data_IF_100575259472
#
_entry.id   IF_100575259472
#
_cell.length_a   1.000
_cell.length_b   1.000
_cell.length_c   1.000
_cell.angle_alpha   90.00
_cell.angle_beta   90.00
_cell.angle_gamma   90.00
#
_symmetry.space_group_name_H-M   'P 1'
#
loop_
_entity.id
_entity.type
_entity.pdbx_description
1 polymer ?
#
# COMPACT_ATOMS: atom_id res chain seq x y z
N UNK A 1 5.99 27.29 4.90
CA UNK A 1 5.09 26.64 4.22
C UNK A 1 4.17 25.31 4.56
N UNK A 2 3.32 25.12 5.53
CA UNK A 2 2.48 24.45 6.07
C UNK A 2 1.78 23.22 4.75
N UNK A 3 2.97 21.64 5.02
CA UNK A 3 2.33 20.79 4.04
C UNK A 3 1.44 19.80 5.09
N UNK A 4 0.30 19.53 4.21
CA UNK A 4 -0.87 18.54 4.28
C UNK A 4 -0.39 17.20 3.97
N UNK A 5 -0.46 16.32 3.67
CA UNK A 5 -0.10 15.24 3.87
C UNK A 5 -1.67 13.96 3.40
N UNK A 6 -1.87 13.21 2.43
CA UNK A 6 -2.85 12.93 2.00
C UNK A 6 -2.53 11.65 1.20
N UNK A 7 -3.54 10.28 1.79
CA UNK A 7 -3.01 9.03 0.89
C UNK A 7 -4.66 8.56 0.70
N UNK A 8 -5.11 7.81 -0.15
CA UNK A 8 -6.19 6.31 -0.41
C UNK A 8 -6.18 5.51 0.47
N UNK A 9 -7.49 4.92 0.97
CA UNK A 9 -7.22 4.22 1.69
C UNK A 9 -6.48 2.45 0.98
N UNK A 10 -6.05 2.39 0.09
CA UNK A 10 -5.14 1.44 0.16
C UNK A 10 -3.93 1.18 0.97
N UNK A 11 -3.31 2.73 1.66
CA UNK A 11 -2.39 2.48 2.62
C UNK A 11 -2.91 1.68 3.81
N UNK A 12 -3.95 1.45 4.30
CA UNK A 12 -4.65 0.85 5.22
C UNK A 12 -3.85 0.93 6.34
N UNK A 13 -4.23 2.50 6.56
CA UNK A 13 -3.70 2.96 8.22
C UNK A 13 -4.61 3.03 8.90
N UNK A 14 -4.33 2.85 10.18
CA UNK A 14 -5.29 2.59 11.56
C UNK A 14 -5.61 4.54 11.38
N UNK A 15 -6.95 4.31 12.05
CA UNK A 15 -7.26 5.90 12.56
C UNK A 15 -5.98 5.96 13.45
N UNK A 16 -5.84 5.53 14.20
CA UNK A 16 -5.30 6.64 15.60
C UNK A 16 -3.77 6.59 14.50
N UNK A 17 -3.17 5.96 13.73
CA UNK A 17 -1.83 6.36 13.02
C UNK A 17 -2.35 7.63 11.80
N UNK A 18 -3.44 7.59 11.67
CA UNK A 18 -3.65 9.01 10.62
C UNK A 18 -3.94 10.18 11.51
N UNK A 19 -4.70 9.82 12.82
CA UNK A 19 -4.66 11.32 13.67
C UNK A 19 -3.35 11.28 14.27
N UNK A 20 -2.03 10.38 14.69
CA UNK A 20 -0.75 10.93 15.32
C UNK A 20 -0.07 11.73 14.03
N UNK A 21 0.01 11.40 13.02
CA UNK A 21 0.99 12.06 11.92
C UNK A 21 0.21 12.91 10.99
N UNK A 22 -1.40 13.47 11.39
CA UNK A 22 -2.03 14.32 10.30
C UNK A 22 -2.21 14.21 9.36
N UNK A 23 -2.39 12.90 9.18
CA UNK A 23 -2.98 12.16 7.53
C UNK A 23 -3.73 12.20 7.54
N UNK A 24 -4.49 12.74 6.14
CA UNK A 24 -5.75 13.39 5.90
C UNK A 24 -6.15 11.61 4.51
N UNK A 25 -6.95 10.93 5.01
CA UNK A 25 -7.20 9.65 4.47
C UNK A 25 -8.53 9.86 3.29
N UNK A 26 -8.79 9.69 2.02
CA UNK A 26 -9.68 9.42 1.07
C UNK A 26 -9.83 7.94 0.64
N UNK A 27 -11.09 7.73 0.66
CA UNK A 27 -11.77 6.67 0.55
C UNK A 27 -12.04 5.80 -0.70
N UNK A 28 -11.48 5.30 -1.14
CA UNK A 28 -11.80 4.57 -2.47
C UNK A 28 -13.25 3.59 -2.77
N UNK A 29 -14.00 4.02 -3.38
CA UNK A 29 -15.11 3.29 -3.63
C UNK A 29 -15.21 1.89 -4.10
N UNK A 30 -15.94 0.71 -2.95
CA UNK A 30 -15.97 -0.60 -3.28
C UNK A 30 -17.34 -1.00 -3.49
N UNK A 31 -17.40 -1.85 -4.86
CA UNK A 31 -18.69 -1.91 -5.38
C UNK A 31 -18.87 -3.81 -5.07
N UNK A 32 -20.04 -4.08 -4.32
CA UNK A 32 -20.91 -4.98 -4.04
C UNK A 32 -22.03 -5.17 -5.10
N UNK A 33 -21.96 -5.76 -6.50
CA UNK A 33 -23.11 -5.38 -7.29
C UNK A 33 -23.70 -4.47 -7.30
N UNK A 34 -24.82 -3.85 -6.82
CA UNK A 34 -25.16 -2.46 -7.09
C UNK A 34 -24.65 -1.44 -6.26
N UNK A 35 -24.39 -2.39 -4.58
CA UNK A 35 -23.78 -1.62 -3.53
C UNK A 35 -22.47 -0.82 -3.53
N UNK A 36 -22.46 0.12 -3.58
CA UNK A 36 -21.09 1.06 -3.06
C UNK A 36 -21.14 0.95 -1.61
N UNK A 37 -19.48 0.94 -1.19
CA UNK A 37 -19.75 0.99 -0.06
C UNK A 37 -18.25 1.67 -0.22
N UNK A 38 -17.85 2.72 1.29
CA UNK A 38 -16.03 3.33 1.65
C UNK A 38 -15.68 2.88 2.59
N UNK A 39 -14.11 2.56 2.54
CA UNK A 39 -13.79 1.80 3.71
C UNK A 39 -13.63 2.53 4.66
N UNK A 40 -13.58 1.92 5.91
CA UNK A 40 -13.87 2.69 7.32
C UNK A 40 -14.57 3.69 7.58
N UNK A 41 -15.88 3.94 6.56
CA UNK A 41 -17.01 4.50 6.69
C UNK A 41 -18.17 3.80 7.01
N UNK A 42 -18.36 3.39 5.74
CA UNK A 42 -19.51 2.05 5.56
C UNK A 42 -19.06 1.21 5.61
N UNK A 43 -18.25 0.04 5.51
CA UNK A 43 -17.21 -0.96 6.02
C UNK A 43 -16.23 -1.13 6.81
N UNK A 44 -15.54 -1.95 7.63
CA UNK A 44 -14.91 -1.90 8.50
C UNK A 44 -13.92 -3.46 7.53
N UNK A 45 -12.67 -3.78 7.62
CA UNK A 45 -11.80 -5.46 7.16
C UNK A 45 -12.60 -6.19 7.44
N UNK A 46 -13.23 -6.61 8.66
CA UNK A 46 -13.73 -7.52 9.09
C UNK A 46 -15.14 -7.87 7.96
N UNK A 47 -16.07 -6.89 8.13
CA UNK A 47 -17.54 -6.62 7.18
C UNK A 47 -17.27 -7.17 5.72
N UNK A 48 -16.33 -6.57 5.01
CA UNK A 48 -15.82 -6.49 3.84
C UNK A 48 -15.43 -8.25 3.60
N UNK A 49 -14.71 -8.55 4.45
CA UNK A 49 -14.24 -10.20 4.05
C UNK A 49 -15.53 -11.34 4.30
N UNK A 50 -16.10 -10.50 5.31
CA UNK A 50 -17.57 -11.45 5.62
C UNK A 50 -18.35 -11.01 4.56
N UNK A 51 -17.97 -10.23 4.26
CA UNK A 51 -19.46 -10.21 2.58
C UNK A 51 -18.78 -10.53 1.37
N UNK A 52 -17.26 -10.85 1.24
CA UNK A 52 -16.58 -11.51 0.47
C UNK A 52 -16.98 -12.68 -0.11
N UNK A 53 -17.50 -13.74 1.38
CA UNK A 53 -17.35 -15.06 1.30
C UNK A 53 -19.03 -15.11 1.28
N UNK A 54 -19.92 -14.67 1.48
CA UNK A 54 -21.33 -14.85 1.08
C UNK A 54 -21.64 -14.30 -0.53
N UNK A 55 -21.30 -13.60 -1.22
CA UNK A 55 -21.64 -12.46 -2.41
C UNK A 55 -20.90 -13.52 -3.45
N UNK A 56 -22.05 -13.47 -4.61
CA UNK A 56 -21.09 -14.48 -5.69
C UNK A 56 -20.50 -13.67 -6.75
N UNK A 57 -20.53 -12.55 -6.49
CA UNK A 57 -20.09 -11.94 -7.78
C UNK A 57 -18.46 -11.10 -6.85
N UNK A 58 -17.41 -11.27 -7.97
CA UNK A 58 -15.99 -10.62 -7.32
C UNK A 58 -16.43 -9.02 -7.18
N UNK A 59 -16.20 -8.34 -5.97
CA UNK A 59 -16.03 -7.08 -5.77
C UNK A 59 -15.79 -6.27 -7.44
N UNK A 60 -15.97 -5.28 -7.64
CA UNK A 60 -15.40 -4.00 -8.21
C UNK A 60 -14.70 -2.73 -7.25
N UNK A 61 -13.89 -2.00 -7.81
CA UNK A 61 -13.12 -0.74 -7.36
C UNK A 61 -13.77 0.11 -8.22
N UNK A 62 -14.15 1.94 -7.72
CA UNK A 62 -13.93 2.64 -8.67
C UNK A 62 -13.23 3.41 -8.05
N UNK A 63 -12.82 4.59 -9.15
CA UNK A 63 -11.63 5.74 -8.28
C UNK A 63 -12.54 6.81 -7.97
N UNK A 64 -11.70 7.40 -6.72
CA UNK A 64 -12.48 8.55 -6.19
C UNK A 64 -12.10 9.89 -6.95
N UNK A 65 -13.13 10.21 -7.42
CA UNK A 65 -13.49 11.74 -8.22
C UNK A 65 -12.98 12.66 -7.94
N UNK A 66 -12.30 13.48 -8.94
CA UNK A 66 -11.41 14.47 -8.79
C UNK A 66 -12.65 15.73 -8.26
N UNK A 67 -14.12 15.45 -8.05
CA UNK A 67 -15.04 16.24 -7.39
C UNK A 67 -14.84 16.14 -5.84
N UNK A 68 -14.76 15.43 -5.49
CA UNK A 68 -14.50 14.75 -4.23
C UNK A 68 -12.85 14.63 -3.61
N UNK A 69 -11.86 15.33 -4.66
CA UNK A 69 -10.83 15.74 -4.14
C UNK A 69 -11.20 17.44 -3.79
N UNK A 70 -11.35 17.83 -5.42
CA UNK A 70 -12.01 19.22 -4.78
C UNK A 70 -12.23 19.57 -3.22
N UNK A 71 -13.04 19.13 -3.00
CA UNK A 71 -13.20 19.05 -1.32
C UNK A 71 -12.60 19.18 -0.39
N UNK A 72 -11.41 18.14 -0.57
CA UNK A 72 -10.45 17.32 0.14
C UNK A 72 -9.77 18.82 0.50
N UNK A 73 -9.51 19.17 -1.09
CA UNK A 73 -8.41 20.37 -1.02
C UNK A 73 -8.92 21.93 -0.63
N UNK A 74 -10.50 22.04 -0.94
CA UNK A 74 -10.93 23.18 -0.44
C UNK A 74 -10.66 23.23 1.24
N UNK A 75 -10.69 21.87 1.89
CA UNK A 75 -10.93 21.81 3.20
C UNK A 75 -10.14 21.82 3.98
N UNK A 76 -8.15 21.79 3.10
CA UNK A 76 -6.89 21.73 3.65
C UNK A 76 -6.66 23.27 3.40
N UNK A 77 -6.86 24.03 2.40
CA UNK A 77 -6.81 25.70 2.56
C UNK A 77 -7.50 26.45 3.46
N UNK A 78 -8.25 25.59 3.75
CA UNK A 78 -9.72 26.85 4.72
C UNK A 78 -9.05 26.07 6.09
N UNK A 79 -8.30 24.75 5.99
CA UNK A 79 -7.49 24.82 7.44
C UNK A 79 -5.77 25.46 7.66
N UNK A 80 -5.41 26.31 6.29
CA UNK A 80 -4.57 27.37 6.35
C UNK A 80 -3.28 26.17 6.64
N UNK A 81 -2.93 25.13 5.07
CA UNK A 81 -1.97 24.46 4.56
C UNK A 81 -2.26 25.49 2.84
N UNK A 82 -0.46 25.65 2.98
CA UNK A 82 -0.11 26.33 1.63
C UNK A 82 0.36 24.91 0.64
N UNK A 83 0.53 23.81 0.89
CA UNK A 83 0.85 22.82 -0.23
C UNK A 83 0.45 21.43 0.42
N UNK A 84 0.04 20.61 -0.32
CA UNK A 84 -0.91 19.33 -0.39
C UNK A 84 0.36 18.38 -1.02
N UNK A 85 1.03 17.68 -0.45
CA UNK A 85 1.29 16.55 -0.77
C UNK A 85 0.45 15.04 -0.86
N UNK A 86 -0.03 14.03 -1.78
CA UNK A 86 -0.78 13.23 -2.28
C UNK A 86 0.27 12.26 -2.55
N UNK A 87 0.20 11.24 -1.68
CA UNK A 87 1.04 9.94 -1.67
C UNK A 87 -0.06 8.86 -1.91
N UNK A 88 -0.32 8.01 -2.83
CA UNK A 88 -1.61 7.57 -3.87
C UNK A 88 -0.84 5.95 -3.85
N UNK A 89 -1.79 5.64 -3.71
CA UNK A 89 -1.72 3.75 -4.72
C UNK A 89 -1.19 3.82 -6.08
N UNK A 90 -0.72 2.59 -6.60
CA UNK A 90 0.82 2.57 -7.58
C UNK A 90 -0.47 3.03 -8.90
N UNK A 91 -0.26 3.65 -9.88
CA UNK A 91 -0.54 4.04 -10.66
C UNK A 91 -0.54 2.91 -11.97
N UNK A 92 0.07 1.86 -11.60
CA UNK A 92 -0.04 0.60 -12.54
C UNK A 92 -1.07 -0.32 -12.07
N UNK A 93 -2.16 -0.10 -11.20
CA UNK A 93 -3.02 -0.43 -10.87
C UNK A 93 -3.97 0.25 -10.47
N UNK A 94 -4.28 1.37 -9.95
CA UNK A 94 -5.09 2.53 -10.35
C UNK A 94 -4.88 3.75 -11.19
N UNK A 95 -5.98 4.34 -12.49
CA UNK A 95 -5.31 5.68 -12.65
C UNK A 95 -5.61 6.92 -11.83
N UNK A 96 -6.34 6.71 -10.77
CA UNK A 96 -6.59 7.98 -9.56
C UNK A 96 -5.30 9.29 -9.93
N UNK A 97 -4.27 8.27 -9.55
CA UNK A 97 -2.87 9.19 -9.15
C UNK A 97 -2.57 9.89 -10.63
N UNK A 98 -2.57 9.21 -11.71
CA UNK A 98 -2.61 9.91 -12.94
C UNK A 98 -3.14 11.00 -12.98
N UNK A 99 -4.52 10.82 -13.05
CA UNK A 99 -6.11 11.78 -12.93
C UNK A 99 -5.57 12.93 -12.30
N UNK A 100 -4.72 12.60 -11.00
CA UNK A 100 -4.60 13.78 -9.88
C UNK A 100 -3.59 14.75 -10.47
N UNK A 101 -2.61 13.86 -11.27
CA UNK A 101 -1.24 14.43 -11.44
C UNK A 101 -2.04 15.98 -12.59
N UNK A 102 -2.47 15.22 -13.66
CA UNK A 102 -3.35 15.95 -14.49
C UNK A 102 -4.22 16.81 -14.00
N UNK A 103 -5.18 16.68 -12.58
CA UNK A 103 -5.98 17.96 -12.18
C UNK A 103 -5.27 19.10 -11.20
N UNK A 104 -3.77 18.36 -10.40
CA UNK A 104 -3.17 19.19 -9.65
C UNK A 104 -2.86 21.11 -9.97
N UNK A 105 -2.41 21.24 -11.60
CA UNK A 105 -2.51 22.45 -11.81
C UNK A 105 -3.56 23.48 -11.73
N UNK A 106 -4.49 22.26 -12.21
CA UNK A 106 -5.94 23.32 -11.74
C UNK A 106 -6.84 23.86 -10.42
N UNK A 107 -5.93 23.42 -9.15
CA UNK A 107 -6.39 23.70 -7.85
C UNK A 107 -5.76 25.15 -7.52
N UNK A 108 -6.54 26.16 -7.42
CA UNK A 108 -6.03 27.58 -6.88
C UNK A 108 -5.59 27.34 -5.74
N UNK A 109 -4.86 28.13 -5.44
CA UNK A 109 -4.32 28.88 -4.27
C UNK A 109 -3.95 27.99 -3.33
N UNK A 110 -3.51 26.42 -3.68
CA UNK A 110 -3.09 25.23 -2.87
C UNK A 110 -1.91 24.61 -3.72
N UNK A 111 -0.44 24.82 -3.58
CA UNK A 111 0.37 23.55 -4.50
C UNK A 111 -0.33 22.13 -4.05
N UNK A 112 -0.67 21.49 -4.98
CA UNK A 112 -0.72 20.34 -5.03
C UNK A 112 0.44 19.16 -5.74
N UNK A 113 1.08 18.57 -4.85
CA UNK A 113 2.17 17.70 -5.78
C UNK A 113 1.76 15.96 -5.43
N UNK A 114 2.00 15.25 -6.40
CA UNK A 114 1.25 13.74 -6.59
C UNK A 114 2.12 13.03 -7.06
N UNK A 115 2.57 12.08 -5.34
CA UNK A 115 3.87 10.79 -5.50
C UNK A 115 3.14 9.79 -5.82
N UNK A 116 3.55 9.13 -6.45
CA UNK A 116 3.31 7.66 -7.66
C UNK A 116 4.20 6.34 -5.95
N UNK A 117 3.61 5.77 -5.19
CA UNK A 117 3.94 4.77 -4.80
C UNK A 117 4.55 3.47 -5.29
N UNK A 118 4.23 3.44 -6.75
CA UNK A 118 4.50 1.84 -7.25
C UNK A 118 4.00 0.58 -6.13
N UNK A 119 3.10 0.78 -5.23
CA UNK A 119 2.87 0.14 -4.34
C UNK A 119 1.43 0.09 -3.41
N UNK A 120 0.94 -0.70 -2.74
CA UNK A 120 0.14 -0.50 -1.75
C UNK A 120 0.31 -1.05 -0.23
N UNK A 121 -1.00 -0.93 0.63
CA UNK A 121 -0.57 -1.45 1.67
C UNK A 121 0.13 -1.15 2.76
N UNK A 122 0.88 -2.18 3.51
CA UNK A 122 1.95 -1.22 4.02
C UNK A 122 2.96 -0.07 3.05
N UNK A 123 3.61 -1.13 1.96
CA UNK A 123 4.29 -0.46 1.06
C UNK A 123 4.20 1.58 0.94
N UNK A 124 2.86 1.40 0.68
CA UNK A 124 2.61 3.19 0.67
C UNK A 124 2.54 3.91 2.04
N UNK A 125 1.70 2.98 2.70
CA UNK A 125 2.14 3.34 4.53
C UNK A 125 2.79 3.92 4.71
N UNK A 126 4.42 3.57 5.05
CA UNK A 126 5.25 3.85 5.19
C UNK A 126 6.42 4.41 4.66
N UNK A 127 5.68 4.78 3.24
CA UNK A 127 5.92 6.32 2.84
C UNK A 127 5.01 7.62 3.14
N UNK A 128 3.57 7.63 3.40
CA UNK A 128 2.71 8.39 3.51
C UNK A 128 3.41 8.56 5.20
N UNK A 129 3.85 7.76 5.72
CA UNK A 129 4.16 8.10 7.49
C UNK A 129 5.26 8.87 7.49
N UNK A 130 6.35 8.58 6.25
CA UNK A 130 7.73 9.20 6.34
C UNK A 130 7.47 10.35 5.80
N UNK A 131 6.47 11.07 4.61
CA UNK A 131 6.09 12.19 4.36
C UNK A 131 5.34 13.42 5.45
N UNK A 132 4.76 12.42 6.05
CA UNK A 132 3.83 13.10 7.28
C UNK A 132 4.65 13.39 8.38
N UNK A 133 5.59 12.22 9.13
CA UNK A 133 6.74 12.82 10.21
C UNK A 133 7.30 14.31 8.92
N UNK A 134 8.28 14.11 8.46
CA UNK A 134 9.29 15.17 7.33
C UNK A 134 7.96 16.40 7.78
N UNK A 135 6.94 16.47 7.11
CA UNK A 135 6.48 17.68 6.89
C UNK A 135 6.13 18.67 8.36
N UNK A 136 5.65 17.82 9.44
CA UNK A 136 5.49 18.02 10.86
C UNK A 136 6.47 18.50 11.09
N UNK A 137 7.84 17.86 10.78
CA UNK A 137 9.65 18.47 11.39
C UNK A 137 9.82 19.39 10.32
N UNK A 138 8.96 19.73 9.17
CA UNK A 138 9.45 21.01 8.93
C UNK A 138 10.11 20.97 7.60
N UNK A 139 9.96 20.08 6.97
CA UNK A 139 10.91 19.78 5.85
C UNK A 139 10.23 20.62 4.57
N UNK A 140 10.88 20.99 3.45
CA UNK A 140 10.69 21.40 2.29
C UNK A 140 10.04 20.21 1.62
N UNK A 141 9.04 20.05 0.67
CA UNK A 141 8.21 19.17 -0.10
C UNK A 141 9.07 18.69 -1.29
N UNK A 142 10.02 19.68 -1.73
CA UNK A 142 11.45 18.51 -2.53
C UNK A 142 12.18 17.74 -1.60
N UNK A 143 12.69 18.23 -0.38
CA UNK A 143 13.16 16.86 0.25
C UNK A 143 12.08 15.81 0.57
N UNK A 144 11.11 16.16 0.87
CA UNK A 144 10.14 14.76 1.31
C UNK A 144 10.24 14.15 -0.09
N UNK A 145 10.04 14.67 -1.39
CA UNK A 145 9.93 13.68 -2.56
C UNK A 145 11.40 13.02 -3.07
N UNK A 146 12.41 13.79 -2.59
CA UNK A 146 13.59 12.90 -2.54
C UNK A 146 13.45 11.57 -1.38
N UNK A 147 13.75 11.91 -0.23
CA UNK A 147 13.22 10.78 0.14
C UNK A 147 12.16 9.74 0.33
N UNK A 148 10.98 9.87 -0.29
CA UNK A 148 10.02 9.31 -0.96
C UNK A 148 10.63 8.19 -2.44
N UNK A 149 11.40 9.02 -2.56
CA UNK A 149 12.18 7.84 -4.01
C UNK A 149 13.27 6.79 -3.17
N UNK A 150 14.10 7.29 -2.40
CA UNK A 150 14.56 6.57 -2.11
C UNK A 150 14.40 5.21 -1.38
N UNK A 151 13.11 5.50 -0.67
CA UNK A 151 11.95 4.81 0.02
C UNK A 151 11.23 4.13 -0.69
N UNK A 152 10.93 4.79 -1.93
CA UNK A 152 10.27 4.02 -2.95
C UNK A 152 10.74 2.63 -3.46
N UNK A 153 12.20 3.13 -4.01
CA UNK A 153 13.49 2.13 -4.90
C UNK A 153 14.37 1.06 -4.12
N UNK A 154 13.74 0.78 -2.14
CA UNK A 154 14.24 -0.02 -1.48
C UNK A 154 13.20 -0.59 -0.77
N UNK A 155 11.73 -0.31 -1.83
CA UNK A 155 10.17 -0.87 -1.01
C UNK A 155 9.85 -2.26 -2.18
N UNK A 156 9.75 -3.29 -1.68
CA UNK A 156 9.34 -4.46 -2.07
C UNK A 156 8.02 -5.51 -1.72
N UNK A 157 7.37 -5.54 -1.95
CA UNK A 157 5.83 -5.86 -1.77
C UNK A 157 4.86 -7.42 -2.75
N UNK A 158 5.49 -8.54 -1.75
CA UNK A 158 5.36 -9.57 -2.79
C UNK A 158 3.87 -10.09 -1.62
N UNK A 159 2.93 -10.36 -2.51
CA UNK A 159 2.11 -10.84 -2.22
C UNK A 159 1.94 -12.55 -2.33
N UNK A 160 1.19 -13.78 -1.74
CA UNK A 160 0.87 -15.03 -1.89
C UNK A 160 -0.76 -14.63 -2.36
N UNK A 161 -1.25 -15.16 -3.21
CA UNK A 161 -2.72 -15.46 -3.32
C UNK A 161 -3.58 -16.45 -3.66
N UNK A 162 -4.65 -16.98 -3.12
CA UNK A 162 -5.37 -18.14 -3.55
C UNK A 162 -5.88 -18.54 -4.78
N UNK A 163 -6.04 -17.46 -5.60
CA UNK A 163 -6.57 -17.54 -6.51
C UNK A 163 -6.20 -15.90 -7.49
N UNK A 164 -5.67 -16.04 -9.44
CA UNK A 164 -6.02 -14.57 -9.55
C UNK A 164 -6.91 -14.76 -10.60
N UNK A 165 -8.19 -15.53 -10.23
CA UNK A 165 -9.80 -14.61 -10.49
C UNK A 165 -9.95 -13.50 -10.11
N UNK A 166 -9.73 -12.53 -8.96
CA UNK A 166 -9.90 -10.98 -8.63
C UNK A 166 -9.30 -10.37 -9.32
N UNK A 167 -7.48 -10.34 -9.81
CA UNK A 167 -6.76 -9.75 -10.57
C UNK A 167 -7.42 -10.07 -11.82
N UNK A 168 -7.94 -10.99 -12.71
CA UNK A 168 -8.08 -10.76 -14.07
C UNK A 168 -9.52 -10.34 -13.84
N UNK A 169 -10.26 -10.02 -13.44
CA UNK A 169 -11.68 -9.89 -13.24
C UNK A 169 -11.70 -8.63 -12.86
N UNK A 170 -11.16 -7.83 -12.22
CA UNK A 170 -10.52 -6.28 -11.74
C UNK A 170 -9.87 -5.91 -12.86
N UNK A 171 -9.50 -6.52 -13.98
CA UNK A 171 -8.42 -6.07 -14.99
C UNK A 171 -6.76 -5.76 -15.41
N UNK A 172 -6.49 -6.17 -13.55
CA UNK A 172 -5.17 -5.67 -13.07
C UNK A 172 -4.03 -6.71 -13.56
N UNK A 173 -4.38 -7.80 -14.19
CA UNK A 173 -3.94 -8.28 -14.78
C UNK A 173 -4.14 -9.49 -16.30
N UNK A 174 -3.49 -9.42 -17.28
CA UNK A 174 -4.50 -9.63 -18.60
C UNK A 174 -3.82 -11.52 -18.58
N UNK A 175 -5.00 -12.32 -18.95
CA UNK A 175 -4.70 -13.21 -18.71
C UNK A 175 -4.36 -13.88 -20.30
N UNK A 176 -3.08 -14.19 -20.55
CA UNK A 176 -1.95 -14.25 -21.34
C UNK A 176 -1.75 -16.21 -21.15
N UNK A 177 -1.05 -16.91 -21.68
CA UNK A 177 -0.54 -18.05 -21.86
C UNK A 177 0.26 -18.39 -20.60
N UNK A 178 1.40 -17.46 -20.20
CA UNK A 178 1.67 -17.54 -18.79
C UNK A 178 1.20 -17.64 -18.06
N UNK A 179 0.04 -17.11 -17.88
CA UNK A 179 -1.04 -17.71 -16.73
C UNK A 179 -1.84 -18.67 -16.49
N UNK A 180 -1.76 -19.25 -17.65
CA UNK A 180 -2.62 -20.69 -17.43
C UNK A 180 -2.20 -21.44 -16.61
N UNK A 181 -0.95 -21.97 -16.81
CA UNK A 181 -0.28 -22.87 -15.44
C UNK A 181 -0.79 -22.28 -13.50
N UNK A 182 -1.00 -20.75 -13.63
CA UNK A 182 -1.37 -20.25 -12.15
C UNK A 182 -2.44 -19.91 -11.81
N UNK A 183 -3.73 -20.68 -13.37
CA UNK A 183 -5.10 -20.64 -12.77
C UNK A 183 -5.47 -21.93 -12.09
N UNK A 184 -4.77 -22.86 -11.93
CA UNK A 184 -4.92 -24.09 -11.72
C UNK A 184 -5.44 -24.27 -10.00
N UNK A 185 -6.63 -24.82 -10.02
CA UNK A 185 -6.97 -25.41 -8.46
C UNK A 185 -5.60 -26.18 -8.04
N UNK A 186 -5.36 -25.25 -6.97
CA UNK A 186 -4.20 -26.25 -5.89
C UNK A 186 -2.93 -25.68 -6.30
N UNK A 187 -2.52 -24.18 -7.08
CA UNK A 187 -1.29 -23.20 -6.80
C UNK A 187 -1.72 -21.81 -6.00
N UNK A 188 -0.13 -22.06 -5.38
CA UNK A 188 -0.69 -20.00 -4.78
C UNK A 188 0.86 -19.62 -5.48
N UNK A 189 -0.12 -18.77 -6.41
CA UNK A 189 0.29 -17.47 -6.94
C UNK A 189 1.17 -16.77 -5.98
N UNK A 190 2.11 -16.28 -6.71
CA UNK A 190 3.25 -15.21 -5.96
C UNK A 190 3.11 -14.28 -7.06
N UNK A 191 2.78 -12.83 -6.42
CA UNK A 191 3.25 -11.94 -7.18
C UNK A 191 3.60 -10.60 -6.57
N UNK A 192 4.31 -9.39 -7.43
CA UNK A 192 4.71 -8.38 -6.65
C UNK A 192 4.67 -6.97 -7.97
N UNK A 193 4.89 -5.95 -7.51
CA UNK A 193 4.94 -4.80 -8.65
C UNK A 193 6.05 -4.70 -8.72
N UNK A 194 6.01 -4.45 -10.01
CA UNK A 194 7.10 -4.30 -11.21
C UNK A 194 7.93 -2.75 -10.99
N UNK A 195 8.89 -2.56 -11.60
CA UNK A 195 9.68 -1.29 -11.33
C UNK A 195 8.46 -0.03 -12.15
N UNK A 196 6.98 -0.16 -12.77
CA UNK A 196 5.74 0.61 -13.29
C UNK A 196 4.78 0.77 -12.46
N UNK A 197 5.30 -0.60 -11.26
CA UNK A 197 3.82 -0.27 -10.20
C UNK A 197 2.78 -1.26 -10.75
N UNK A 198 2.87 -1.87 -11.89
CA UNK A 198 2.03 -3.42 -12.47
C UNK A 198 2.44 -4.72 -11.68
N UNK A 199 1.20 -4.90 -11.64
CA UNK A 199 1.49 -6.48 -10.68
C UNK A 199 2.12 -7.36 -12.05
N UNK A 200 2.92 -8.26 -11.50
CA UNK A 200 3.79 -9.36 -12.37
C UNK A 200 3.60 -10.71 -11.65
N UNK A 201 3.35 -11.90 -12.04
CA UNK A 201 3.75 -13.11 -11.64
C UNK A 201 5.25 -13.54 -11.28
N UNK A 202 5.68 -13.64 -10.32
CA UNK A 202 6.98 -14.03 -9.78
C UNK A 202 7.22 -15.83 -9.85
N UNK A 203 6.18 -16.53 -9.47
CA UNK A 203 6.00 -17.72 -9.67
C UNK A 203 4.95 -18.29 -9.07
N UNK A 204 5.05 -19.84 -8.84
CA UNK A 204 3.97 -20.35 -8.04
C UNK A 204 4.31 -22.02 -7.56
N UNK A 205 3.28 -21.58 -5.97
CA UNK A 205 4.07 -23.10 -5.45
C UNK A 205 2.68 -23.99 -5.06
N UNK A 206 3.20 -24.97 -5.13
CA UNK A 206 1.72 -26.67 -4.59
C UNK A 206 1.63 -25.87 -3.09
N UNK A 207 1.79 -25.58 -2.18
CA UNK A 207 1.54 -25.39 -0.62
C UNK A 207 1.82 -23.88 -0.56
N UNK A 208 1.51 -23.51 0.88
CA UNK A 208 1.50 -22.16 1.21
C UNK A 208 2.96 -22.37 1.97
N UNK A 209 3.14 -23.37 2.54
CA UNK A 209 4.44 -23.32 3.27
C UNK A 209 6.10 -23.03 2.38
N UNK A 210 5.44 -23.78 1.17
CA UNK A 210 6.86 -23.61 0.07
C UNK A 210 6.59 -22.00 -0.66
N UNK A 211 5.67 -21.64 -0.47
CA UNK A 211 5.56 -20.38 -1.22
C UNK A 211 5.36 -19.09 0.03
N UNK A 212 5.38 -19.52 1.22
CA UNK A 212 6.26 -18.45 1.95
C UNK A 212 7.79 -18.53 2.36
N UNK A 213 8.48 -19.92 1.88
CA UNK A 213 9.72 -19.98 1.81
C UNK A 213 10.13 -18.87 0.72
N UNK A 214 9.73 -19.29 -0.54
CA UNK A 214 10.14 -18.81 -1.69
C UNK A 214 10.89 -17.10 -1.56
N UNK A 215 9.27 -17.13 -0.66
CA UNK A 215 9.16 -15.16 -0.50
C UNK A 215 10.40 -14.79 0.59
N UNK A 216 10.10 -15.35 1.45
CA UNK A 216 11.31 -15.51 2.64
C UNK A 216 12.99 -15.42 2.19
N UNK A 217 13.13 -15.99 1.10
CA UNK A 217 14.43 -16.30 0.28
C UNK A 217 14.53 -14.85 -0.39
N UNK A 218 14.00 -14.48 -0.85
CA UNK A 218 13.84 -13.08 -1.52
C UNK A 218 14.27 -11.80 -0.46
N UNK A 219 13.14 -12.03 0.80
CA UNK A 219 13.82 -10.98 1.35
C UNK A 219 14.83 -11.28 2.24
N UNK A 220 15.54 -12.40 2.31
CA UNK A 220 16.84 -12.74 3.19
C UNK A 220 18.04 -11.70 2.20
N UNK A 221 17.80 -12.29 0.40
CA UNK A 221 18.87 -11.68 0.06
C UNK A 221 19.05 -10.18 0.30
N UNK A 222 17.99 -9.51 0.45
CA UNK A 222 17.31 -8.01 0.52
C UNK A 222 18.11 -7.69 1.84
N UNK A 223 17.95 -8.20 2.98
CA UNK A 223 18.43 -8.00 4.33
C UNK A 223 19.90 -8.18 4.44
N UNK A 224 20.51 -9.39 4.06
CA UNK A 224 22.20 -9.29 4.05
C UNK A 224 22.79 -7.97 3.22
N UNK A 225 21.95 -7.72 2.10
CA UNK A 225 22.79 -6.89 1.38
C UNK A 225 22.14 -5.65 1.92
N UNK A 226 21.51 -5.10 2.51
CA UNK A 226 21.23 -4.05 3.16
C UNK A 226 22.45 -3.31 4.19
N UNK A 227 22.79 -2.34 3.83
CA UNK A 227 23.49 -1.81 5.08
C UNK A 227 22.81 -0.84 5.81
N UNK A 228 21.32 -0.57 5.48
CA UNK A 228 20.58 0.23 6.54
C UNK A 228 19.42 -0.21 7.18
N UNK A 229 19.14 -0.15 8.78
CA UNK A 229 17.76 -1.13 9.31
C UNK A 229 16.67 -1.10 8.37
N UNK A 230 16.22 -2.59 8.02
CA UNK A 230 15.05 -2.69 7.27
C UNK A 230 13.95 -3.12 8.68
N UNK A 231 12.49 -2.97 7.61
CA UNK A 231 11.51 -2.83 8.27
C UNK A 231 10.81 -3.94 7.32
N UNK A 232 10.27 -5.02 7.80
CA UNK A 232 9.13 -5.84 7.60
C UNK A 232 7.64 -5.92 7.90
N UNK A 233 6.52 -5.73 6.60
CA UNK A 233 5.44 -5.84 7.16
C UNK A 233 4.77 -7.15 6.72
N UNK A 234 4.28 -8.04 7.50
CA UNK A 234 3.78 -9.30 7.25
C UNK A 234 2.06 -9.30 6.95
N UNK A 235 1.88 -9.13 6.30
CA UNK A 235 -0.11 -8.51 5.99
C UNK A 235 -0.41 -9.98 5.21
N UNK A 236 -2.09 -10.23 6.15
CA UNK A 236 -2.90 -10.98 5.54
C UNK A 236 -4.56 -10.22 5.59
N UNK A 237 -4.77 -11.38 4.29
CA UNK A 237 -6.59 -11.13 4.33
C UNK A 237 -7.29 -12.01 4.96
N UNK A 238 -7.99 -11.57 5.85
CA UNK A 238 -8.36 -12.34 6.86
C UNK A 238 -7.77 -13.74 7.58
N UNK A 239 -6.59 -14.16 7.70
CA UNK A 239 -5.66 -14.61 8.03
C UNK A 239 -4.87 -14.49 8.86
N UNK A 240 -5.08 -13.87 9.99
CA UNK A 240 -4.32 -13.37 10.91
C UNK A 240 -3.31 -13.96 11.59
N UNK A 241 -3.83 -14.87 12.26
CA UNK A 241 -3.03 -16.19 12.85
C UNK A 241 -2.18 -16.67 12.58
N UNK A 242 -2.37 -17.15 11.18
CA UNK A 242 -0.99 -17.77 9.99
C UNK A 242 -0.03 -16.11 9.98
N UNK A 243 -0.81 -15.12 9.42
CA UNK A 243 0.30 -13.51 9.51
C UNK A 243 1.28 -13.83 10.43
N UNK A 244 0.73 -13.95 11.94
CA UNK A 244 1.46 -13.84 13.57
C UNK A 244 1.93 -14.95 13.34
N UNK A 245 1.39 -16.33 12.91
CA UNK A 245 2.76 -17.27 13.37
C UNK A 245 4.19 -16.94 12.39
N UNK A 246 3.88 -16.96 10.97
CA UNK A 246 4.70 -16.27 9.65
C UNK A 246 5.81 -15.14 10.09
N UNK A 247 5.19 -13.69 10.74
CA UNK A 247 5.72 -13.17 11.49
C UNK A 247 6.96 -13.56 12.41
N UNK A 248 6.18 -14.20 13.71
CA UNK A 248 6.38 -14.94 15.09
C UNK A 248 8.26 -15.37 14.33
N UNK A 249 8.59 -16.46 13.91
CA UNK A 249 9.08 -17.05 12.88
C UNK A 249 10.17 -16.19 12.51
N UNK A 250 9.80 -14.84 11.56
CA UNK A 250 10.55 -14.12 11.06
C UNK A 250 11.26 -13.15 12.10
N UNK A 251 10.87 -12.63 13.44
CA UNK A 251 11.60 -12.14 14.10
C UNK A 251 12.40 -12.74 15.11
N UNK A 252 12.80 -13.98 15.31
CA UNK A 252 13.10 -14.97 15.51
C UNK A 252 14.34 -15.24 14.43
N UNK A 253 13.95 -15.26 13.05
CA UNK A 253 15.63 -15.54 12.53
C UNK A 253 16.15 -13.93 12.16
N UNK A 254 15.68 -12.94 12.25
CA UNK A 254 15.83 -11.56 11.76
C UNK A 254 15.62 -10.77 12.89
N UNK A 255 16.61 -11.00 13.86
CA UNK A 255 15.97 -9.69 15.09
C UNK A 255 16.63 -8.64 15.28
N UNK A 256 17.65 -7.97 14.03
CA UNK A 256 17.88 -6.62 13.69
C UNK A 256 16.93 -6.08 12.79
N UNK A 257 16.01 -6.76 12.34
CA UNK A 257 14.77 -6.17 11.13
C UNK A 257 13.37 -5.95 12.50
N UNK A 258 13.32 -5.05 12.03
CA UNK A 258 11.50 -4.17 12.62
C UNK A 258 10.32 -5.33 11.45
N UNK A 259 10.15 -6.22 12.26
CA UNK A 259 8.72 -6.98 12.33
C UNK A 259 7.46 -6.70 12.30
N UNK A 260 6.66 -6.38 11.66
CA UNK A 260 5.28 -6.19 11.98
C UNK A 260 4.29 -6.91 11.51
N UNK A 261 2.96 -7.17 11.72
CA UNK A 261 2.13 -7.38 11.03
C UNK A 261 0.71 -6.45 10.88
N UNK A 262 -0.22 -6.89 9.85
CA UNK A 262 -1.23 -6.08 9.74
C UNK A 262 -1.89 -6.55 8.49
N UNK A 263 -3.38 -6.21 8.57
CA UNK A 263 -4.33 -6.60 7.61
C UNK A 263 -3.94 -5.93 6.13
N UNK A 264 -4.60 -7.06 5.06
CA UNK A 264 -5.09 -6.31 3.72
C UNK A 264 -6.11 -5.94 3.38
N UNK A 265 -6.26 -4.50 3.71
CA UNK A 265 -7.85 -3.80 3.81
C UNK A 265 -8.76 -4.36 2.17
N UNK A 266 -9.82 -3.43 2.59
CA UNK A 266 -10.69 -3.91 2.02
C UNK A 266 -10.52 -3.54 -0.06
N UNK A 267 -9.78 -2.61 0.22
CA UNK A 267 -9.35 -2.40 -1.44
C UNK A 267 -8.44 -3.29 -2.05
N UNK A 268 -7.50 -3.77 -1.50
CA UNK A 268 -6.34 -4.52 -2.07
C UNK A 268 -7.35 -5.85 -1.62
N UNK A 269 -7.89 -6.14 -0.62
CA UNK A 269 -8.78 -7.38 -0.78
C UNK A 269 -9.56 -7.47 -2.19
N UNK A 270 -9.99 -6.58 -2.82
CA UNK A 270 -10.98 -6.87 -3.79
C UNK A 270 -9.99 -7.45 -5.19
N UNK A 271 -9.21 -7.27 -4.85
CA UNK A 271 -7.90 -7.66 -5.95
C UNK A 271 -7.22 -8.63 -5.65
N UNK A 272 -6.71 -9.28 -3.85
CA UNK A 272 -6.03 -10.01 -3.96
C UNK A 272 -7.09 -11.71 -3.59
N UNK A 273 -8.12 -11.10 -3.08
CA UNK A 273 -9.44 -12.03 -2.32
C UNK A 273 -8.86 -12.32 -1.30
N UNK A 274 -9.78 -12.91 -0.62
CA UNK A 274 -9.55 -13.99 0.59
C UNK A 274 -8.58 -15.24 1.09
N UNK A 275 -8.24 -15.41 1.70
CA UNK A 275 -6.93 -15.58 2.10
C UNK A 275 -5.49 -15.43 1.50
N UNK A 276 -5.19 -13.75 0.89
CA UNK A 276 -4.30 -13.41 0.69
C UNK A 276 -2.90 -13.42 1.69
N UNK A 277 -1.59 -13.49 1.75
CA UNK A 277 -1.03 -13.33 2.59
C UNK A 277 0.44 -12.57 2.16
N UNK A 278 1.28 -11.61 2.69
CA UNK A 278 2.13 -10.75 1.89
C UNK A 278 3.11 -10.85 2.61
N UNK A 279 4.61 -10.20 2.22
CA UNK A 279 5.62 -9.42 2.74
C UNK A 279 5.91 -8.21 2.09
N UNK A 280 5.93 -7.34 2.93
CA UNK A 280 6.60 -5.94 2.43
C UNK A 280 7.76 -5.39 2.99
N UNK A 281 8.71 -5.44 2.27
CA UNK A 281 9.96 -4.72 3.10
C UNK A 281 10.17 -3.63 2.46
N UNK A 282 11.20 -2.73 3.57
CA UNK A 282 11.54 -1.53 3.12
C UNK A 282 12.81 -1.28 4.09
N UNK A 283 13.62 -0.29 3.65
CA UNK A 283 14.10 0.85 4.53
C UNK A 283 13.66 1.01 5.79
N UNK A 284 14.36 0.66 6.99
CA UNK A 284 13.32 1.45 8.14
C UNK A 284 12.87 3.06 7.91
N UNK A 285 11.81 3.43 7.93
CA UNK A 285 11.87 4.78 7.77
C UNK A 285 12.20 5.95 8.88
N UNK A 286 11.61 5.42 10.28
CA UNK A 286 12.19 5.82 11.60
C UNK A 286 13.42 6.12 11.53
N UNK A 287 14.86 5.18 11.74
CA UNK A 287 15.72 5.58 11.47
C UNK A 287 16.37 6.45 10.65
N UNK A 288 16.04 6.07 9.29
CA UNK A 288 16.04 7.26 8.36
C UNK A 288 15.83 8.94 8.38
N UNK A 289 14.66 8.66 9.28
CA UNK A 289 14.37 10.12 9.78
C UNK A 289 15.02 10.76 10.43
N UNK A 290 15.45 10.06 11.54
CA UNK A 290 16.27 10.24 12.92
C UNK A 290 17.39 10.63 12.56
N UNK A 291 18.20 9.99 11.50
CA UNK A 291 19.91 10.87 10.74
C UNK A 291 18.92 12.44 9.96
N UNK A 292 18.51 12.22 9.21
CA UNK A 292 18.27 13.56 8.43
C UNK A 292 17.93 14.54 9.22
N UNK A 293 16.96 14.37 10.87
CA UNK A 293 17.05 15.31 11.39
C UNK A 293 17.96 15.59 12.02
N UNK A 294 19.16 14.55 12.63
CA UNK A 294 20.62 14.85 13.24
C UNK A 294 21.61 15.98 11.86
N UNK A 295 21.44 15.55 10.90
CA UNK A 295 22.21 16.33 9.76
C UNK A 295 21.58 17.83 9.66
N UNK A 296 20.70 17.93 9.69
CA UNK A 296 19.81 19.15 9.65
C UNK A 296 19.81 19.99 11.17
N UNK A 297 20.74 19.40 12.06
CA UNK A 297 20.76 20.44 13.15
C UNK A 297 22.35 20.65 13.39
N UNK A 298 22.92 20.15 12.43
CA UNK A 298 24.60 20.56 12.22
C UNK A 298 24.97 21.50 11.38
#
# INVERSE_FOLDING_TARGET
MKIAVVTDSSANLSPQAAADYKITVVNDPIMFGNHVYHENEDITTDQFYRLLKVEKDIPTISQISMAEMQVVFDQLKAAGYDQVLVVGLSSGISGWVNNLKTYAPSVKGLDVQVFDSRTACAGTANMVKLAAAMALAGYAIEDIMTQLTRLRAATTTVLIVNSMRHLVKNGRIYNNSSLAGTMVLRNKPIITFNEHGKIQVLGKERTLKNAQQAVQESFSRFVITSQLPVRLDVISANDDAIAEDWASELRYQFPAVRVKTGAIGPLMGVLTGDHALGMIWSLDWKPLLTALNQERQR
#
